data_IF_981021479972
#
_entry.id   IF_981021479972
#
_cell.length_a   1.000
_cell.length_b   1.000
_cell.length_c   1.000
_cell.angle_alpha   90.00
_cell.angle_beta   90.00
_cell.angle_gamma   90.00
#
_symmetry.space_group_name_H-M   'P 1'
#
loop_
_entity.id
_entity.type
_entity.pdbx_description
1 polymer ?
#
# COMPACT_ATOMS: atom_id res chain seq x y z
N UNK A 1 -9.59 27.34 28.27
CA UNK A 1 -9.53 27.15 27.06
C UNK A 1 -8.37 26.24 26.68
N UNK A 2 -8.26 24.75 26.28
CA UNK A 2 -7.24 23.82 26.05
C UNK A 2 -6.67 23.94 24.49
N UNK A 3 -5.44 23.92 24.54
CA UNK A 3 -5.17 24.49 23.02
C UNK A 3 -4.92 22.82 22.46
N UNK A 4 -5.48 22.52 21.74
CA UNK A 4 -5.28 21.53 20.66
C UNK A 4 -3.73 20.47 20.55
N UNK A 5 -2.52 21.41 20.53
CA UNK A 5 -1.39 21.10 20.55
C UNK A 5 -0.88 20.40 21.32
N UNK A 6 -1.69 20.29 22.63
CA UNK A 6 -1.13 19.04 24.38
C UNK A 6 -1.58 17.68 23.72
N UNK A 7 -2.23 17.38 22.40
CA UNK A 7 -3.06 16.21 22.63
C UNK A 7 -1.78 15.41 21.49
N UNK A 8 -0.34 15.63 21.42
CA UNK A 8 0.62 14.53 20.60
C UNK A 8 0.38 14.43 19.55
N UNK A 9 -1.07 15.53 19.03
CA UNK A 9 -1.08 15.53 17.08
C UNK A 9 -0.09 16.26 16.69
N UNK A 10 1.42 16.10 17.18
CA UNK A 10 2.61 16.74 16.19
C UNK A 10 1.96 16.14 14.46
N UNK A 11 1.67 16.59 13.82
CA UNK A 11 2.25 15.96 12.18
C UNK A 11 3.56 15.56 12.39
N UNK A 12 4.02 14.61 12.82
CA UNK A 12 4.77 13.66 12.59
C UNK A 12 4.19 14.20 10.71
N UNK A 13 5.43 13.81 9.86
CA UNK A 13 5.25 12.93 8.54
C UNK A 13 4.94 11.72 8.75
N UNK A 14 4.02 11.31 8.83
CA UNK A 14 3.39 10.11 8.71
C UNK A 14 3.92 9.17 7.78
N UNK A 15 4.64 8.05 8.36
CA UNK A 15 4.73 7.22 7.32
C UNK A 15 4.22 6.80 6.37
N UNK A 16 3.66 7.60 5.70
CA UNK A 16 2.18 7.49 4.77
C UNK A 16 1.91 5.80 3.76
N UNK A 17 2.90 5.14 4.48
CA UNK A 17 2.96 3.59 4.27
C UNK A 17 1.90 3.36 4.62
N UNK A 18 1.10 2.54 3.63
CA UNK A 18 -0.38 1.64 4.10
C UNK A 18 -0.30 0.74 4.91
N UNK A 19 -0.95 0.85 6.08
CA UNK A 19 -0.85 0.05 6.98
C UNK A 19 -2.66 -0.87 7.40
N UNK A 20 -2.79 -1.93 8.00
CA UNK A 20 -3.79 -2.89 8.14
C UNK A 20 -4.49 -1.55 8.81
N UNK A 21 -5.57 -1.63 8.94
CA UNK A 21 -6.82 -0.66 9.73
C UNK A 21 -6.52 1.17 9.49
N UNK A 22 -5.94 1.23 8.30
CA UNK A 22 -5.71 2.55 7.83
C UNK A 22 -7.48 2.81 7.62
N UNK A 23 -7.45 4.54 7.23
CA UNK A 23 -8.34 5.07 6.53
C UNK A 23 -8.43 5.14 5.17
N UNK A 24 -8.16 4.05 4.67
CA UNK A 24 -8.09 3.73 3.46
C UNK A 24 -8.80 2.76 3.01
N UNK A 25 -9.28 2.65 1.46
CA UNK A 25 -10.11 1.49 1.28
C UNK A 25 -9.41 0.33 0.56
N UNK A 26 -9.77 -0.94 0.97
CA UNK A 26 -9.43 -2.70 0.72
C UNK A 26 -8.65 -1.83 -1.00
N UNK A 27 -9.03 -1.41 -1.90
CA UNK A 27 -8.52 -1.81 -3.16
C UNK A 27 -6.98 -0.23 -2.66
N UNK A 28 -7.28 0.80 -2.13
CA UNK A 28 -6.14 1.94 -2.15
C UNK A 28 -4.90 0.66 -1.24
N UNK A 29 -5.60 -0.10 -0.34
CA UNK A 29 -4.70 -0.56 0.40
C UNK A 29 -3.48 -1.66 -0.77
N UNK A 30 -4.58 -2.11 -1.42
CA UNK A 30 -3.92 -3.72 -2.18
C UNK A 30 -3.20 -2.88 -3.07
N UNK A 31 -3.86 -1.77 -4.18
CA UNK A 31 -3.01 -0.89 -4.90
C UNK A 31 -1.37 -0.52 -4.14
N UNK A 32 -1.48 0.07 -3.51
CA UNK A 32 0.22 0.48 -2.59
C UNK A 32 0.77 -0.93 -2.23
N UNK A 33 -0.22 -1.75 -1.58
CA UNK A 33 0.82 -3.02 -1.61
C UNK A 33 1.20 -3.80 -2.63
N UNK A 34 0.76 -3.94 -4.24
CA UNK A 34 0.84 -4.30 -5.03
C UNK A 34 2.44 -3.53 -5.64
N UNK A 35 2.11 -1.84 -5.81
CA UNK A 35 3.34 -1.35 -5.97
C UNK A 35 4.63 -1.85 -5.09
N UNK A 36 4.41 -1.63 -3.76
CA UNK A 36 5.42 -1.80 -2.63
C UNK A 36 6.34 -2.98 -2.88
N UNK A 37 5.23 -4.43 -3.54
CA UNK A 37 6.00 -5.66 -3.95
C UNK A 37 6.96 -5.57 -4.80
N UNK A 38 6.16 -4.94 -6.35
CA UNK A 38 6.86 -4.74 -7.46
C UNK A 38 7.78 -3.74 -7.27
N UNK A 39 7.88 -2.90 -6.53
CA UNK A 39 9.18 -2.16 -6.38
C UNK A 39 10.38 -2.85 -6.03
N UNK A 40 10.50 -3.86 -5.14
CA UNK A 40 11.37 -4.59 -3.92
C UNK A 40 11.60 -5.83 -4.92
N UNK A 41 10.79 -6.67 -5.70
CA UNK A 41 10.84 -8.13 -6.43
C UNK A 41 11.88 -7.84 -7.91
N UNK A 42 12.43 -8.42 -7.96
CA UNK A 42 13.57 -9.07 -9.14
C UNK A 42 12.36 -9.35 -10.41
N UNK A 43 11.29 -9.94 -9.91
CA UNK A 43 10.38 -10.25 -11.27
C UNK A 43 8.89 -10.36 -10.90
N UNK A 44 8.48 -10.28 -12.29
CA UNK A 44 6.75 -10.52 -11.74
C UNK A 44 6.25 -11.64 -10.74
N UNK A 45 7.02 -12.77 -11.47
CA UNK A 45 6.57 -14.42 -10.71
C UNK A 45 6.68 -14.24 -9.63
N UNK A 46 7.68 -13.73 -8.93
CA UNK A 46 8.16 -13.85 -7.37
C UNK A 46 7.40 -12.26 -6.62
N UNK A 47 7.12 -11.69 -7.34
CA UNK A 47 5.70 -10.57 -6.63
C UNK A 47 4.54 -11.01 -6.67
N UNK A 48 4.22 -12.33 -7.91
CA UNK A 48 2.91 -12.93 -7.76
C UNK A 48 2.74 -13.80 -6.88
N UNK A 49 3.75 -14.26 -6.30
CA UNK A 49 4.15 -15.31 -5.23
C UNK A 49 3.98 -14.89 -4.27
N UNK A 50 4.63 -13.99 -3.77
CA UNK A 50 4.97 -12.62 -2.60
C UNK A 50 3.01 -12.45 -2.12
N UNK A 51 2.58 -11.73 -2.76
CA UNK A 51 1.13 -11.57 -3.23
C UNK A 51 -0.09 -12.63 -3.00
N UNK A 52 0.49 -13.92 -3.08
CA UNK A 52 -0.38 -15.29 -3.11
C UNK A 52 -0.83 -14.85 -4.07
N UNK A 53 -0.98 -14.69 -5.62
CA UNK A 53 -1.93 -14.36 -6.93
C UNK A 53 -1.20 -15.10 -7.79
N UNK A 54 -2.12 -15.22 -8.69
CA UNK A 54 -1.16 -16.16 -9.95
C UNK A 54 -0.66 -14.52 -10.87
N UNK A 55 0.63 -14.87 -11.69
CA UNK A 55 1.19 -13.67 -12.49
C UNK A 55 -0.04 -13.31 -13.23
N UNK A 56 -1.07 -14.07 -14.12
CA UNK A 56 -1.66 -12.61 -14.86
C UNK A 56 -2.97 -12.26 -14.53
N UNK A 57 -3.22 -12.32 -13.19
CA UNK A 57 -4.24 -11.92 -12.10
C UNK A 57 -3.42 -10.32 -11.69
N UNK A 58 -2.16 -10.48 -11.36
CA UNK A 58 -1.16 -9.51 -10.91
C UNK A 58 -1.06 -8.83 -12.25
N UNK A 59 -0.92 -8.79 -12.98
CA UNK A 59 -0.81 -8.25 -14.90
C UNK A 59 -1.92 -7.23 -14.93
N UNK A 60 -3.44 -7.97 -14.90
CA UNK A 60 -4.45 -7.59 -14.61
C UNK A 60 -4.87 -6.28 -13.93
N UNK A 61 -4.15 -7.13 -12.30
CA UNK A 61 -4.22 -5.54 -11.40
C UNK A 61 -3.67 -4.26 -11.55
N UNK A 62 -2.27 -4.79 -12.18
CA UNK A 62 -0.90 -3.33 -12.48
C UNK A 62 -1.71 -3.17 -13.43
N UNK A 63 -2.47 -3.53 -13.97
CA UNK A 63 -2.71 -2.66 -15.60
C UNK A 63 -4.06 -2.06 -15.09
N UNK A 64 -4.94 -2.30 -14.28
CA UNK A 64 -5.86 -1.83 -13.59
C UNK A 64 -5.67 -0.34 -12.98
N UNK A 65 -4.62 -0.61 -11.90
CA UNK A 65 -4.18 -0.08 -10.84
C UNK A 65 -3.29 1.29 -11.43
N UNK A 66 -2.76 1.33 -12.68
CA UNK A 66 -1.76 2.50 -13.81
C UNK A 66 -0.67 2.04 -12.69
N UNK A 67 -0.21 0.61 -12.76
CA UNK A 67 1.40 0.49 -12.18
C UNK A 67 2.13 -0.25 -13.20
#
# INVERSE_FOLDING_TARGET
>A
RVEVSHLGMAEQPANNAPRVGAALSLDELEKAHIGAVLATSETLDQAAKTLGIDASTLYRKRKQYNL
#
